data_IF_047833962953
#
_entry.id   IF_047833962953
#
_cell.length_a   1.000
_cell.length_b   1.000
_cell.length_c   1.000
_cell.angle_alpha   90.00
_cell.angle_beta   90.00
_cell.angle_gamma   90.00
#
_symmetry.space_group_name_H-M   'P 1'
#
loop_
_entity.id
_entity.type
_entity.pdbx_description
1 polymer ?
#
# COMPACT_ATOMS: atom_id res chain seq x y z
N UNK A 1 2.91 13.94 1.54
CA UNK A 1 3.03 12.02 0.76
C UNK A 1 3.08 11.38 2.37
N UNK A 2 2.36 10.09 2.35
CA UNK A 2 2.38 9.74 3.54
C UNK A 2 1.23 9.99 4.87
N UNK A 3 0.37 11.04 4.52
CA UNK A 3 -0.10 11.50 5.41
C UNK A 3 -1.30 10.82 5.75
N UNK A 4 -1.52 10.44 6.92
CA UNK A 4 -2.48 9.46 7.69
C UNK A 4 -3.77 9.60 8.08
N UNK A 5 -3.71 11.04 8.04
CA UNK A 5 -5.74 12.02 8.94
C UNK A 5 -5.89 12.29 7.66
N UNK A 6 -7.42 12.17 7.80
CA UNK A 6 -8.14 13.14 7.06
C UNK A 6 -7.67 14.88 7.01
N UNK A 7 -8.02 14.94 5.98
CA UNK A 7 -6.89 16.81 5.61
C UNK A 7 -8.62 17.35 5.54
N UNK A 8 -8.65 18.60 6.56
CA UNK A 8 -9.91 19.30 6.50
C UNK A 8 -10.34 19.88 5.41
N UNK A 9 -11.85 19.85 5.19
CA UNK A 9 -12.47 19.88 3.91
C UNK A 9 -12.08 21.48 3.51
N UNK A 10 -11.92 22.62 4.11
CA UNK A 10 -11.60 24.16 3.94
C UNK A 10 -10.25 23.84 3.67
N UNK A 11 -9.36 23.41 3.92
CA UNK A 11 -8.01 23.14 3.35
C UNK A 11 -8.05 22.46 1.79
N UNK A 12 -8.91 21.57 1.52
CA UNK A 12 -9.07 21.18 0.45
C UNK A 12 -9.86 21.67 -0.60
N UNK A 13 -10.60 22.92 -0.17
CA UNK A 13 -11.45 24.01 -0.81
C UNK A 13 -10.40 25.03 -1.46
N UNK A 14 -9.49 24.97 -0.10
CA UNK A 14 -8.72 26.70 -0.60
C UNK A 14 -7.68 26.27 -1.03
N UNK A 15 -6.85 25.03 -1.51
CA UNK A 15 -5.81 24.36 -2.26
C UNK A 15 -5.85 23.37 -3.15
N UNK A 16 -4.96 23.25 -4.07
CA UNK A 16 -5.12 22.17 -5.17
C UNK A 16 -4.30 21.10 -4.05
N UNK A 17 -4.75 20.68 -3.36
CA UNK A 17 -4.24 19.64 -2.58
C UNK A 17 -3.94 17.97 -3.64
N UNK A 18 -2.60 17.30 -3.33
CA UNK A 18 -2.86 15.98 -3.98
C UNK A 18 -2.06 15.10 -3.12
N UNK A 19 -2.05 13.68 -3.31
CA UNK A 19 -1.84 12.72 -3.31
C UNK A 19 -0.89 11.58 -3.88
N UNK A 20 -0.01 10.80 -3.05
CA UNK A 20 0.47 9.80 -3.59
C UNK A 20 -0.15 8.44 -2.97
N UNK A 21 -0.70 7.42 -3.42
CA UNK A 21 -1.45 6.34 -2.87
C UNK A 21 -0.57 5.22 -3.94
N UNK A 22 0.20 4.18 -2.93
CA UNK A 22 1.09 3.27 -3.65
C UNK A 22 -0.33 1.99 -4.11
N UNK A 23 -1.08 2.50 -4.56
CA UNK A 23 -2.10 1.40 -5.53
C UNK A 23 -2.64 1.92 -6.73
N UNK A 24 -3.15 0.70 -7.37
CA UNK A 24 -3.53 1.14 -8.77
C UNK A 24 -5.24 1.79 -8.37
N UNK A 25 -5.04 2.68 -8.27
CA UNK A 25 -6.78 3.23 -7.67
C UNK A 25 -7.79 2.89 -8.94
N UNK A 26 -9.09 3.06 -8.97
CA UNK A 26 -9.54 2.67 -7.71
C UNK A 26 -9.33 1.56 -6.76
N UNK A 27 -8.76 0.49 -7.01
CA UNK A 27 -8.43 -0.60 -6.31
C UNK A 27 -7.68 0.05 -4.71
N UNK A 28 -8.06 -0.78 -3.91
CA UNK A 28 -6.88 -0.68 -2.83
C UNK A 28 -7.11 1.01 -1.81
N UNK A 29 -8.22 1.62 -1.93
CA UNK A 29 -8.34 2.67 -0.89
C UNK A 29 -8.21 2.33 -0.13
N UNK A 30 -8.00 3.50 1.13
CA UNK A 30 -7.96 3.21 2.51
C UNK A 30 -6.31 2.67 3.21
N UNK A 31 -6.32 2.03 4.10
CA UNK A 31 -5.35 2.06 4.85
C UNK A 31 -4.53 0.64 4.39
N UNK A 32 -3.52 0.64 4.50
CA UNK A 32 -2.14 -0.24 4.63
C UNK A 32 -2.24 -1.05 2.89
N UNK A 33 -2.28 -0.04 2.19
CA UNK A 33 -2.16 -0.64 0.61
C UNK A 33 -0.99 -1.74 -0.02
N UNK A 34 0.25 -1.67 0.69
CA UNK A 34 1.06 -2.51 0.45
C UNK A 34 1.28 -3.59 1.09
N UNK A 35 0.80 -3.58 2.08
CA UNK A 35 0.35 -4.94 2.36
C UNK A 35 -0.74 -5.96 2.51
N UNK A 36 -1.77 -4.90 1.81
CA UNK A 36 -2.77 -5.43 1.81
C UNK A 36 -2.59 -6.03 0.46
N UNK A 37 -1.87 -5.17 -0.93
CA UNK A 37 -1.63 -5.93 -1.76
C UNK A 37 -1.08 -7.39 -2.09
N UNK A 38 0.39 -7.42 -1.44
CA UNK A 38 1.13 -8.01 -1.08
C UNK A 38 0.72 -9.48 -0.01
N UNK A 39 -0.24 -9.40 0.35
CA UNK A 39 -0.93 -10.39 1.15
C UNK A 39 -1.80 -11.20 0.36
N UNK A 40 -2.83 -10.46 -0.57
CA UNK A 40 -3.58 -10.65 -1.34
C UNK A 40 -2.87 -11.53 -3.08
N UNK A 41 -1.92 -11.56 -2.75
CA UNK A 41 -0.90 -12.63 -4.19
C UNK A 41 -0.56 -11.50 -5.04
N UNK A 42 -0.74 -10.00 -4.92
CA UNK A 42 -0.66 -9.25 -6.04
C UNK A 42 0.82 -9.01 -6.30
N UNK A 43 1.33 -9.48 -7.52
CA UNK A 43 2.75 -9.16 -7.67
C UNK A 43 3.12 -7.77 -8.40
N UNK A 44 2.11 -7.10 -8.90
CA UNK A 44 1.99 -5.93 -9.72
C UNK A 44 1.89 -4.74 -9.02
N UNK A 45 1.90 -3.42 -9.04
CA UNK A 45 0.72 -2.40 -8.45
C UNK A 45 0.81 -1.20 -9.25
N UNK A 46 0.90 0.24 -8.32
CA UNK A 46 0.71 1.06 -9.33
C UNK A 46 1.03 2.20 -8.51
N UNK A 47 1.64 2.88 -8.68
CA UNK A 47 1.99 4.40 -7.60
C UNK A 47 1.00 5.68 -8.46
N UNK A 48 -0.29 5.63 -7.56
CA UNK A 48 -1.16 6.74 -8.10
C UNK A 48 -1.03 8.26 -7.81
N UNK A 49 -1.02 9.38 -8.58
CA UNK A 49 -1.30 10.65 -7.94
C UNK A 49 -2.61 11.23 -8.36
N UNK A 50 -3.30 11.26 -7.12
CA UNK A 50 -4.59 12.21 -7.61
C UNK A 50 -4.74 13.26 -6.60
N UNK A 51 -6.00 14.04 -7.13
CA UNK A 51 -6.45 15.38 -6.48
C UNK A 51 -7.43 14.79 -5.28
N UNK A 52 -6.81 15.59 -4.06
CA UNK A 52 -7.92 14.94 -3.40
C UNK A 52 -9.26 15.66 -3.18
N UNK A 53 -10.15 15.05 -2.65
CA UNK A 53 -11.73 15.07 -2.30
C UNK A 53 -11.73 14.67 -1.29
N UNK A 54 -13.08 15.01 -0.48
CA UNK A 54 -13.74 14.83 0.61
C UNK A 54 -13.75 13.19 0.97
N UNK A 55 -13.66 12.23 0.19
CA UNK A 55 -13.89 10.78 0.12
C UNK A 55 -12.33 10.56 -0.10
N UNK A 56 -12.28 9.03 0.91
CA UNK A 56 -10.98 8.57 1.31
C UNK A 56 -10.45 8.04 -0.36
N UNK A 57 -9.54 8.54 -0.74
CA UNK A 57 -8.82 7.92 -2.10
C UNK A 57 -9.74 8.09 -3.41
N UNK A 58 -10.40 8.54 -3.20
CA UNK A 58 -11.66 8.83 -4.23
C UNK A 58 -11.54 9.77 -5.55
N UNK A 59 -10.96 10.81 -5.06
CA UNK A 59 -10.22 11.84 -6.15
C UNK A 59 -9.94 11.59 -7.06
N UNK A 60 -10.02 12.30 -8.62
CA UNK A 60 -9.30 12.42 -9.65
C UNK A 60 -7.78 11.92 -9.60
N UNK A 61 -7.81 11.31 -10.78
CA UNK A 61 -6.34 10.28 -10.62
C UNK A 61 -5.85 11.82 -11.92
N UNK A 62 -4.07 12.09 -11.21
CA UNK A 62 -4.03 13.14 -12.47
C UNK A 62 -2.60 12.39 -12.99
N UNK A 63 -2.01 11.18 -12.36
CA UNK A 63 -1.00 10.49 -13.28
C UNK A 63 -1.31 8.91 -12.77
N UNK A 64 -0.83 7.58 -12.90
CA UNK A 64 -0.38 6.54 -12.55
C UNK A 64 0.60 5.71 -13.15
N UNK A 65 1.23 5.25 -12.25
CA UNK A 65 2.81 4.39 -12.96
C UNK A 65 2.87 3.31 -12.33
N UNK A 66 3.05 2.17 -13.10
CA UNK A 66 3.07 0.56 -12.49
C UNK A 66 4.28 0.53 -12.07
N UNK A 67 4.68 -0.39 -10.66
CA UNK A 67 5.75 -0.90 -10.28
C UNK A 67 5.30 -2.41 -9.67
N UNK A 68 6.97 -3.33 -9.66
CA UNK A 68 6.85 -4.45 -9.27
C UNK A 68 6.54 -4.82 -7.67
N UNK A 69 5.75 -5.31 -6.96
CA UNK A 69 5.96 -5.42 -5.71
C UNK A 69 6.81 -6.72 -5.29
N UNK A 70 7.63 -7.66 -6.50
CA UNK A 70 8.59 -8.47 -5.77
C UNK A 70 9.60 -7.93 -4.93
N UNK A 71 10.41 -8.51 -4.23
CA UNK A 71 11.29 -8.66 -3.05
C UNK A 71 10.97 -8.00 -1.68
N UNK A 72 11.93 -7.51 -1.17
CA UNK A 72 11.93 -7.18 0.18
C UNK A 72 11.26 -5.85 0.48
N UNK A 73 10.35 -5.12 2.01
CA UNK A 73 9.47 -4.25 1.74
C UNK A 73 10.51 -2.88 1.32
N UNK A 74 11.84 -3.02 1.96
CA UNK A 74 12.94 -2.17 1.61
C UNK A 74 13.11 -1.51 -0.12
N UNK A 75 12.78 -2.71 -0.53
CA UNK A 75 13.00 -2.40 -2.60
C UNK A 75 11.64 -1.90 -2.99
N UNK A 76 11.00 -2.53 -2.21
CA UNK A 76 9.38 -2.32 -2.88
C UNK A 76 9.01 -0.68 -2.30
N UNK A 77 9.65 -0.14 -1.44
CA UNK A 77 9.53 0.85 -0.72
C UNK A 77 10.23 2.28 -1.67
N UNK A 78 11.29 1.57 -2.01
CA UNK A 78 12.62 2.42 -3.20
C UNK A 78 11.81 2.37 -4.36
N UNK A 79 11.14 1.77 -4.92
CA UNK A 79 10.22 1.90 -6.27
C UNK A 79 9.20 2.72 -6.39
N UNK A 80 8.99 2.72 -4.86
CA UNK A 80 7.31 3.85 -4.42
C UNK A 80 7.76 4.91 -4.55
N UNK A 81 9.40 5.38 -4.01
CA UNK A 81 9.91 6.66 -3.77
C UNK A 81 10.65 7.39 -5.21
N UNK A 82 10.76 6.28 -5.77
CA UNK A 82 11.25 6.42 -7.45
C UNK A 82 10.36 6.95 -8.35
N UNK A 83 9.00 6.40 -8.46
CA UNK A 83 8.06 6.59 -8.90
C UNK A 83 6.95 7.80 -8.64
N UNK A 84 6.87 7.90 -7.90
CA UNK A 84 6.24 8.69 -6.71
C UNK A 84 6.64 10.28 -7.30
N UNK A 85 8.22 10.19 -7.06
CA UNK A 85 8.94 11.40 -7.32
C UNK A 85 9.04 11.80 -9.28
N UNK A 86 9.12 10.64 -9.77
CA UNK A 86 8.60 11.03 -11.12
C UNK A 86 7.32 11.59 -11.28
N UNK A 87 6.43 11.21 -10.86
CA UNK A 87 4.96 11.82 -11.09
C UNK A 87 5.06 13.38 -10.38
N UNK A 88 5.74 13.24 -9.42
CA UNK A 88 5.55 14.57 -8.92
C UNK A 88 5.93 15.91 -9.79
N UNK A 89 7.01 15.49 -9.91
CA UNK A 89 7.98 16.17 -11.11
C UNK A 89 6.96 16.60 -12.33
N UNK A 90 6.42 15.49 -12.87
CA UNK A 90 6.00 15.41 -14.08
C UNK A 90 4.57 16.07 -14.03
N UNK A 91 3.78 16.13 -12.78
CA UNK A 91 2.97 16.91 -12.11
C UNK A 91 3.22 18.36 -12.25
N UNK A 92 4.23 18.57 -11.59
CA UNK A 92 5.21 20.48 -11.40
C UNK A 92 5.33 20.72 -13.28
N UNK A 93 5.56 20.02 -13.58
CA UNK A 93 5.94 20.68 -14.90
C UNK A 93 4.95 21.11 -16.17
N UNK A 94 3.55 20.27 -15.59
CA UNK A 94 2.62 20.17 -16.53
C UNK A 94 1.46 20.69 -15.51
N UNK A 95 0.98 21.36 -14.79
CA UNK A 95 0.76 21.82 -13.72
C UNK A 95 -0.83 22.40 -13.97
N UNK A 96 -0.49 23.03 -15.31
CA UNK A 96 -1.25 24.08 -15.99
C UNK A 96 -1.81 23.52 -17.29
N UNK A 97 -1.73 22.09 -17.67
CA UNK A 97 -1.88 20.96 -18.46
C UNK A 97 -2.90 19.89 -17.89
N UNK A 98 -3.38 20.08 -16.31
CA UNK A 98 -3.49 18.40 -16.28
C UNK A 98 -5.06 17.74 -16.48
N UNK A 99 -4.42 16.75 -17.48
CA UNK A 99 -5.91 15.70 -17.60
C UNK A 99 -6.31 14.93 -16.35
N UNK A 100 -7.27 15.34 -15.94
CA UNK A 100 -7.80 14.43 -14.51
C UNK A 100 -8.98 13.62 -15.05
N UNK A 101 -8.85 12.10 -14.90
CA UNK A 101 -9.55 11.26 -14.64
C UNK A 101 -9.92 10.34 -13.63
N UNK A 102 -11.17 10.61 -14.22
CA UNK A 102 -12.25 9.94 -13.04
C UNK A 102 -12.47 8.56 -12.64
N UNK A 103 -11.95 8.34 -11.34
CA UNK A 103 -12.40 7.35 -10.87
C UNK A 103 -13.37 6.09 -11.24
N UNK A 104 -13.52 5.06 -11.90
CA UNK A 104 -14.71 4.11 -11.71
C UNK A 104 -14.70 3.77 -10.54
N UNK A 105 -15.89 3.94 -9.55
CA UNK A 105 -16.21 3.80 -8.51
C UNK A 105 -16.80 2.31 -8.37
N UNK A 106 -17.31 1.97 -9.16
CA UNK A 106 -17.63 0.50 -9.53
C UNK A 106 -16.57 -0.75 -9.47
N UNK A 107 -15.38 -0.05 -9.43
CA UNK A 107 -14.37 -1.18 -9.63
C UNK A 107 -13.61 -0.73 -8.00
N UNK A 108 -13.94 0.16 -7.45
CA UNK A 108 -13.25 0.61 -6.28
C UNK A 108 -13.49 -0.50 -5.43
N UNK A 109 -12.28 -0.53 -4.52
CA UNK A 109 -12.17 -1.65 -3.19
C UNK A 109 -11.71 -0.82 -1.78
N UNK A 110 -11.95 -0.97 -1.08
CA UNK A 110 -11.48 -0.19 0.51
C UNK A 110 -10.98 -1.21 1.01
N UNK A 111 -9.80 -0.70 2.47
CA UNK A 111 -9.34 -1.43 3.19
C UNK A 111 -9.12 -0.29 4.53
N UNK A 112 -9.74 -1.23 5.34
CA UNK A 112 -9.44 -0.47 6.85
C UNK A 112 -7.55 -0.84 6.90
N UNK A 113 -7.09 0.24 7.91
CA UNK A 113 -5.67 0.30 8.08
C UNK A 113 -5.15 -0.89 9.13
N UNK A 114 -4.64 -1.34 8.80
CA UNK A 114 -4.05 -2.93 9.62
C UNK A 114 -3.73 -2.51 10.99
N UNK A 115 -3.91 -3.66 11.88
CA UNK A 115 -3.72 -3.03 12.97
C UNK A 115 -2.48 -4.16 13.61
N UNK A 116 -2.07 -4.04 14.43
CA UNK A 116 -0.12 -5.02 15.10
C UNK A 116 -0.42 -6.63 15.09
N UNK A 117 -2.02 -6.41 15.85
CA UNK A 117 -2.37 -7.93 16.20
C UNK A 117 -2.56 -8.76 14.79
N UNK A 118 -3.02 -8.39 13.36
CA UNK A 118 -3.05 -8.47 12.32
C UNK A 118 -1.85 -9.42 11.70
N UNK A 119 -0.53 -9.36 12.49
CA UNK A 119 0.52 -9.12 12.40
C UNK A 119 1.11 -10.72 12.53
N UNK A 120 0.09 -11.10 13.50
CA UNK A 120 0.25 -12.94 13.50
C UNK A 120 0.31 -13.89 12.95
N UNK A 121 1.16 -14.86 12.57
CA UNK A 121 1.35 -16.07 12.18
C UNK A 121 0.57 -17.04 12.96
N UNK A 122 -0.74 -17.54 12.46
CA UNK A 122 -0.70 -18.84 13.65
C UNK A 122 -0.27 -20.35 12.96
N UNK A 123 0.21 -21.13 14.13
CA UNK A 123 0.64 -22.41 13.67
C UNK A 123 -0.62 -23.13 12.68
N UNK A 124 -1.90 -22.94 13.16
CA UNK A 124 -2.41 -23.28 11.98
C UNK A 124 -2.22 -22.73 10.71
N UNK A 125 -2.09 -21.69 10.19
CA UNK A 125 -1.17 -20.82 8.76
C UNK A 125 -0.54 -22.36 8.37
N UNK A 126 0.26 -22.70 8.72
CA UNK A 126 1.23 -23.81 8.29
C UNK A 126 0.26 -25.11 7.30
N UNK A 127 -0.82 -25.30 8.24
CA UNK A 127 -1.45 -26.54 6.70
C UNK A 127 -2.95 -25.66 6.17
N UNK A 128 -2.26 -24.52 5.79
CA UNK A 128 -3.52 -23.93 5.14
C UNK A 128 -2.91 -23.16 4.16
N UNK A 129 -2.02 -22.12 4.78
CA UNK A 129 -1.65 -21.50 3.62
C UNK A 129 -0.05 -22.04 3.10
N UNK A 130 0.27 -21.54 2.22
CA UNK A 130 0.75 -21.82 1.03
C UNK A 130 2.30 -21.36 1.39
N UNK A 131 3.33 -21.91 1.42
CA UNK A 131 4.52 -21.02 1.40
C UNK A 131 4.95 -19.47 0.97
N UNK A 132 4.68 -19.21 -0.23
CA UNK A 132 4.36 -18.36 -0.90
C UNK A 132 3.49 -17.18 0.47
N UNK A 133 3.04 -17.61 0.72
CA UNK A 133 1.53 -16.44 1.18
C UNK A 133 2.02 -16.53 2.21
N UNK A 134 2.81 -17.62 3.11
CA UNK A 134 3.55 -17.12 4.44
C UNK A 134 4.94 -16.22 4.34
N UNK A 135 5.45 -16.03 3.38
CA UNK A 135 6.47 -15.33 2.75
C UNK A 135 6.07 -14.31 2.72
N UNK A 136 5.07 -13.96 1.78
CA UNK A 136 4.51 -12.96 1.36
C UNK A 136 3.91 -12.13 2.64
N UNK A 137 3.68 -12.56 3.70
CA UNK A 137 2.70 -11.56 5.22
C UNK A 137 3.87 -11.49 5.60
N UNK A 138 5.17 -12.08 5.87
CA UNK A 138 6.74 -11.55 6.44
C UNK A 138 7.10 -10.61 6.24
N UNK A 139 7.32 -10.64 4.56
CA UNK A 139 8.20 -9.73 4.02
C UNK A 139 7.74 -8.43 3.61
N UNK A 140 5.91 -8.19 3.73
CA UNK A 140 5.50 -7.18 3.65
C UNK A 140 5.58 -6.26 5.11
N UNK A 141 6.30 -7.47 6.05
CA UNK A 141 5.42 -6.75 7.77
C UNK A 141 6.82 -6.74 8.21
N UNK A 142 7.79 -6.13 7.58
CA UNK A 142 8.87 -5.28 8.00
C UNK A 142 8.88 -3.93 8.45
N UNK A 143 10.31 -3.81 9.66
CA UNK A 143 10.82 -2.56 9.78
C UNK A 143 10.41 -1.53 8.70
N UNK A 144 9.06 0.01 8.71
CA UNK A 144 8.49 0.60 9.79
C UNK A 144 7.55 -0.04 10.29
N UNK A 145 6.78 -1.31 9.79
CA UNK A 145 5.46 -1.62 10.19
C UNK A 145 5.86 -2.75 11.21
N UNK A 146 4.48 -2.95 11.71
CA UNK A 146 4.79 -4.07 13.10
C UNK A 146 4.90 -5.28 12.30
N UNK A 147 6.23 -6.25 12.83
CA UNK A 147 6.77 -7.14 11.88
C UNK A 147 5.84 -8.67 12.30
N UNK A 148 5.99 -9.46 11.38
CA UNK A 148 5.36 -10.91 11.55
C UNK A 148 5.58 -11.27 12.83
N UNK A 149 4.73 -12.14 13.27
CA UNK A 149 5.33 -13.01 15.14
C UNK A 149 4.57 -14.07 14.92
N UNK A 150 4.81 -14.93 15.57
CA UNK A 150 4.26 -16.01 16.45
C UNK A 150 4.25 -16.02 17.76
N UNK A 151 2.97 -16.19 18.86
CA UNK A 151 2.54 -15.90 19.67
C UNK A 151 3.35 -17.42 20.36
N UNK A 152 4.43 -17.74 21.39
CA UNK A 152 4.70 -18.87 21.99
C UNK A 152 4.19 -18.60 23.36
N UNK A 153 4.39 -20.05 24.05
CA UNK A 153 3.92 -20.39 25.48
C UNK A 153 4.62 -19.26 26.62
N UNK A 154 3.50 -18.95 27.12
CA UNK A 154 4.01 -17.77 28.20
C UNK A 154 3.62 -16.47 27.03
N UNK A 155 2.58 -16.31 26.16
CA UNK A 155 2.37 -14.76 25.74
C UNK A 155 3.71 -14.08 25.01
N UNK A 156 4.96 -15.06 24.75
CA UNK A 156 6.04 -14.31 24.38
C UNK A 156 5.65 -13.82 22.86
N UNK A 157 6.23 -13.11 22.65
CA UNK A 157 6.27 -13.25 20.84
C UNK A 157 7.75 -13.77 20.03
N UNK A 158 7.93 -14.76 18.95
CA UNK A 158 8.64 -14.71 18.11
C UNK A 158 8.36 -13.97 16.93
N UNK A 159 9.19 -12.50 16.58
CA UNK A 159 9.19 -11.91 15.60
C UNK A 159 9.73 -12.29 13.85
N UNK A 160 9.31 -12.66 13.27
CA UNK A 160 9.83 -13.34 11.78
C UNK A 160 10.16 -12.11 10.85
N UNK A 161 11.36 -11.79 10.74
CA UNK A 161 11.58 -10.63 9.76
C UNK A 161 12.22 -10.79 8.45
N UNK A 162 12.50 -12.42 7.96
CA UNK A 162 13.26 -12.86 6.61
C UNK A 162 12.53 -14.36 6.86
N UNK A 163 12.25 -14.51 5.61
CA UNK A 163 12.01 -15.81 5.18
C UNK A 163 12.19 -16.10 3.90
N UNK A 164 12.42 -17.55 3.49
CA UNK A 164 12.55 -17.64 2.53
C UNK A 164 11.88 -19.12 1.71
N UNK A 165 11.24 -19.56 0.37
CA UNK A 165 10.59 -20.52 0.17
C UNK A 165 11.19 -21.44 -1.18
N UNK A 166 11.20 -22.45 -0.96
CA UNK A 166 11.79 -23.23 -2.91
C UNK A 166 10.57 -23.00 -3.55
N UNK A 167 10.87 -22.64 -4.52
CA UNK A 167 9.59 -22.99 -5.87
C UNK A 167 9.81 -23.99 -6.52
N UNK A 168 9.18 -24.92 -6.53
CA UNK A 168 8.76 -26.10 -7.88
C UNK A 168 8.05 -26.06 -8.89
#
# INVERSE_FOLDING_TARGET
YGWSWMIPEEIVEKFYCVMLHPSPLPKYRGGSPIQNQIINGEKESAVTLFKINKDIDAGDIIYQEPFSLEGDLKEVLGRIVEVGSYLTNKMIYNFYNLDLQKQDHDKATLYKRRKPEESEIFIEDFNTLTAEQIHDKIRCLQDPYPNAFITCKGGTKLYLKKSDYERH
#
